data_IF_883658719561
#
_entry.id   IF_883658719561
#
_cell.length_a   1.000
_cell.length_b   1.000
_cell.length_c   1.000
_cell.angle_alpha   90.00
_cell.angle_beta   90.00
_cell.angle_gamma   90.00
#
_symmetry.space_group_name_H-M   'P 1'
#
loop_
_entity.id
_entity.type
_entity.pdbx_description
1 polymer ?
#
# COMPACT_ATOMS: atom_id res chain seq x y z
N UNK A 1 0.16 23.91 16.52
CA UNK A 1 1.19 23.07 16.28
C UNK A 1 1.99 23.45 14.64
N UNK A 2 2.73 23.13 14.78
CA UNK A 2 4.30 23.67 14.32
C UNK A 2 4.16 23.03 12.78
N UNK A 3 4.67 23.81 11.75
CA UNK A 3 4.50 23.59 10.22
C UNK A 3 5.13 22.30 10.48
N UNK A 4 6.24 22.02 10.64
CA UNK A 4 7.39 20.57 10.89
C UNK A 4 6.88 19.44 11.63
N UNK A 5 5.83 19.26 12.64
CA UNK A 5 5.29 18.67 13.13
C UNK A 5 3.96 18.20 12.57
N UNK A 6 3.59 19.06 11.51
CA UNK A 6 2.71 18.81 10.63
C UNK A 6 3.12 17.20 9.78
N UNK A 7 4.02 17.75 9.23
CA UNK A 7 4.77 17.42 8.13
C UNK A 7 5.07 15.77 8.45
N UNK A 8 6.11 15.72 9.87
CA UNK A 8 6.66 14.64 10.24
C UNK A 8 5.40 13.77 10.55
N UNK A 9 4.07 14.17 11.04
CA UNK A 9 3.06 13.15 11.31
C UNK A 9 2.59 12.65 10.07
N UNK A 10 2.40 13.14 9.07
CA UNK A 10 2.30 12.91 8.03
C UNK A 10 2.87 12.04 7.10
N UNK A 11 4.58 12.24 7.12
CA UNK A 11 5.03 11.11 6.72
C UNK A 11 5.04 9.36 7.34
N UNK A 12 4.77 9.64 8.73
CA UNK A 12 4.51 8.48 10.12
C UNK A 12 3.30 8.16 9.41
N UNK A 13 1.98 8.43 9.09
CA UNK A 13 0.75 8.22 8.86
C UNK A 13 0.86 7.30 7.45
N UNK A 14 1.45 8.05 6.49
CA UNK A 14 2.05 7.47 4.92
C UNK A 14 2.82 6.23 4.88
N UNK A 15 3.56 6.07 5.85
CA UNK A 15 4.33 5.13 6.29
C UNK A 15 3.74 3.74 7.33
N UNK A 16 3.21 4.40 7.46
CA UNK A 16 1.86 3.31 8.92
C UNK A 16 1.29 2.70 7.58
N UNK A 17 0.16 3.32 7.25
CA UNK A 17 -0.64 2.83 6.20
C UNK A 17 0.16 1.96 5.09
N UNK A 18 1.20 2.49 4.45
CA UNK A 18 1.78 1.55 3.11
C UNK A 18 2.32 0.15 3.94
N UNK A 19 3.07 0.20 5.26
CA UNK A 19 3.43 -1.18 5.60
C UNK A 19 2.30 -2.16 5.99
N UNK A 20 1.14 -1.53 6.41
CA UNK A 20 0.08 -2.40 6.32
C UNK A 20 -0.66 -2.65 5.21
N UNK A 21 -0.56 -1.90 4.55
CA UNK A 21 -0.99 -2.45 2.81
C UNK A 21 0.05 -3.76 2.60
N UNK A 22 1.31 -3.50 2.37
CA UNK A 22 2.49 -4.16 2.66
C UNK A 22 1.76 -5.43 3.16
N UNK A 23 1.63 -5.26 4.00
CA UNK A 23 1.10 -7.28 4.62
C UNK A 23 0.51 -7.29 4.64
N UNK A 24 -1.07 -6.74 4.78
CA UNK A 24 -2.03 -7.50 3.59
C UNK A 24 -1.88 -8.07 2.32
N UNK A 25 -1.17 -7.18 1.12
CA UNK A 25 -1.11 -8.11 0.02
C UNK A 25 -0.12 -9.04 -0.15
N UNK A 26 1.09 -9.35 0.53
CA UNK A 26 1.72 -9.95 1.09
C UNK A 26 1.14 -11.36 2.18
N UNK A 27 0.21 -11.04 2.55
CA UNK A 27 -0.44 -12.27 3.26
C UNK A 27 -1.91 -12.39 3.17
N UNK A 28 -2.38 -12.40 1.76
CA UNK A 28 -3.43 -12.45 0.89
C UNK A 28 -3.80 -13.74 0.94
N UNK A 29 -3.00 -14.68 1.30
CA UNK A 29 -3.11 -16.34 1.11
C UNK A 29 -3.40 -16.84 2.41
N UNK A 30 -3.32 -15.90 3.54
CA UNK A 30 -3.59 -16.44 4.92
C UNK A 30 -5.43 -16.30 5.01
N UNK A 31 -5.77 -15.28 4.30
CA UNK A 31 -6.78 -15.20 4.29
C UNK A 31 -7.73 -16.19 3.77
N UNK A 32 -7.44 -16.86 2.91
CA UNK A 32 -8.06 -18.23 2.65
C UNK A 32 -8.15 -19.30 3.39
N UNK A 33 -7.02 -19.23 4.44
CA UNK A 33 -6.98 -20.09 6.02
C UNK A 33 -7.55 -19.78 6.89
N UNK A 34 -8.08 -18.48 7.08
CA UNK A 34 -8.96 -18.44 8.29
C UNK A 34 -10.31 -18.23 7.72
N UNK A 35 -10.81 -18.34 6.57
CA UNK A 35 -11.57 -18.18 5.95
C UNK A 35 -12.15 -19.68 5.19
N UNK A 36 -12.15 -20.64 5.95
CA UNK A 36 -12.34 -22.05 4.82
C UNK A 36 -13.38 -22.47 3.72
N UNK A 37 -14.43 -21.52 4.50
CA UNK A 37 -16.04 -21.37 3.59
C UNK A 37 -15.69 -20.53 2.15
N UNK A 38 -14.69 -20.22 1.79
CA UNK A 38 -14.10 -19.13 0.75
C UNK A 38 -13.44 -20.03 -0.34
N UNK A 39 -12.74 -20.92 0.18
CA UNK A 39 -11.88 -22.11 -0.62
C UNK A 39 -12.89 -22.83 -1.56
N UNK A 40 -11.70 -22.94 -2.68
CA UNK A 40 -12.46 -23.53 -3.75
C UNK A 40 -12.77 -25.37 -3.54
N UNK A 41 -13.73 -25.80 -3.05
CA UNK A 41 -14.22 -27.48 -3.21
C UNK A 41 -14.11 -28.07 -4.51
N UNK A 42 -13.20 -29.12 -4.32
CA UNK A 42 -12.77 -30.39 -5.47
C UNK A 42 -13.39 -31.38 -4.76
N UNK A 43 -14.98 -31.58 -5.76
CA UNK A 43 -16.17 -32.33 -5.64
C UNK A 43 -15.93 -33.53 -7.10
N UNK A 44 -16.36 -34.12 -7.22
CA UNK A 44 -15.99 -35.34 -8.11
C UNK A 44 -16.94 -35.12 -9.51
N UNK A 45 -17.69 -33.91 -9.50
CA UNK A 45 -18.11 -33.21 -10.95
C UNK A 45 -17.15 -32.43 -11.27
N UNK A 46 -16.34 -31.63 -10.67
CA UNK A 46 -15.36 -30.73 -10.76
C UNK A 46 -14.84 -29.47 -9.57
N UNK A 47 -14.16 -28.79 -9.62
CA UNK A 47 -13.92 -27.60 -8.41
C UNK A 47 -14.99 -26.28 -8.48
N UNK A 48 -16.01 -27.09 -7.85
CA UNK A 48 -16.89 -25.77 -7.07
C UNK A 48 -15.97 -24.26 -6.96
N UNK A 49 -16.30 -23.39 -7.42
CA UNK A 49 -15.56 -22.21 -6.81
C UNK A 49 -14.38 -22.11 -7.41
N UNK A 50 -13.94 -23.22 -8.15
CA UNK A 50 -13.03 -22.72 -9.33
C UNK A 50 -12.93 -21.62 -10.48
N UNK A 51 -11.56 -21.18 -10.58
CA UNK A 51 -12.02 -20.08 -12.05
C UNK A 51 -11.09 -21.37 -13.35
N UNK A 52 -11.49 -21.76 -14.23
CA UNK A 52 -11.34 -22.38 -14.91
C UNK A 52 -10.74 -23.66 -14.59
N UNK A 53 -11.42 -24.41 -13.95
CA UNK A 53 -10.67 -25.96 -13.02
C UNK A 53 -9.74 -25.68 -12.19
N UNK A 54 -9.26 -24.71 -11.91
CA UNK A 54 -8.39 -24.24 -11.20
C UNK A 54 -8.60 -23.48 -9.72
N UNK A 55 -8.20 -24.07 -8.39
CA UNK A 55 -8.46 -23.44 -7.20
C UNK A 55 -8.43 -21.79 -6.84
N UNK A 56 -9.64 -21.47 -6.56
CA UNK A 56 -9.32 -19.85 -6.50
C UNK A 56 -8.37 -19.36 -5.83
N UNK A 57 -8.31 -20.28 -4.46
CA UNK A 57 -7.39 -20.03 -3.82
C UNK A 57 -6.23 -19.58 -3.57
N UNK A 58 -5.51 -20.20 -5.25
CA UNK A 58 -4.13 -19.79 -5.96
C UNK A 58 -3.89 -18.93 -6.46
N UNK A 59 -5.17 -18.68 -7.51
CA UNK A 59 -5.06 -17.82 -8.41
C UNK A 59 -5.57 -16.42 -7.91
N UNK A 60 -6.73 -15.95 -6.94
CA UNK A 60 -6.37 -14.62 -6.17
C UNK A 60 -5.33 -14.16 -5.54
N UNK A 61 -4.57 -14.71 -5.00
CA UNK A 61 -3.83 -14.43 -4.05
C UNK A 61 -2.12 -14.36 -5.49
N UNK A 62 -2.24 -15.22 -6.54
CA UNK A 62 -0.90 -14.55 -7.37
C UNK A 62 -1.65 -13.65 -8.22
N UNK A 63 -2.81 -13.24 -8.57
CA UNK A 63 -3.12 -11.76 -9.09
C UNK A 63 -2.99 -10.55 -8.53
N UNK A 64 -3.23 -10.96 -6.97
CA UNK A 64 -3.24 -9.79 -6.15
C UNK A 64 -1.33 -9.62 -5.97
N UNK A 65 -0.83 -10.15 -5.64
CA UNK A 65 0.79 -10.12 -5.39
C UNK A 65 1.57 -9.56 -6.63
N UNK A 66 1.14 -10.19 -7.83
CA UNK A 66 1.46 -9.52 -8.78
C UNK A 66 1.09 -8.14 -9.20
N UNK A 67 -0.42 -8.04 -9.64
CA UNK A 67 -1.04 -6.85 -10.08
C UNK A 67 -1.34 -6.08 -9.10
N UNK A 68 -2.27 -6.46 -8.31
CA UNK A 68 -2.87 -6.11 -7.00
C UNK A 68 -1.16 -4.88 -6.22
N UNK A 69 -0.25 -6.07 -6.14
CA UNK A 69 1.51 -4.97 -5.29
C UNK A 69 1.91 -3.73 -6.70
N UNK A 70 1.72 -4.13 -7.77
CA UNK A 70 2.58 -3.15 -9.13
C UNK A 70 1.32 -2.31 -8.81
N UNK A 71 0.20 -2.31 -8.76
CA UNK A 71 -0.90 -0.95 -8.41
C UNK A 71 -0.59 -0.43 -6.74
N UNK A 72 -0.29 -1.04 -6.01
CA UNK A 72 -0.30 -0.41 -4.43
C UNK A 72 1.13 -0.05 -4.87
N UNK A 73 2.32 0.07 -5.45
CA UNK A 73 3.54 0.43 -5.77
C UNK A 73 3.26 1.45 -6.32
N UNK A 74 2.59 1.57 -7.25
CA UNK A 74 2.29 3.07 -8.49
C UNK A 74 1.60 4.31 -7.56
N UNK A 75 1.30 3.40 -6.69
CA UNK A 75 -0.39 4.58 -6.27
C UNK A 75 1.21 5.13 -4.71
N UNK A 76 1.80 4.59 -4.46
CA UNK A 76 2.89 4.96 -3.34
C UNK A 76 3.65 5.87 -4.31
N UNK A 77 4.47 5.08 -5.07
CA UNK A 77 5.28 6.40 -5.83
C UNK A 77 5.04 7.84 -5.99
N UNK A 78 3.78 8.00 -6.63
CA UNK A 78 3.09 9.48 -6.61
C UNK A 78 2.56 10.07 -5.20
N UNK A 79 2.20 9.31 -4.34
CA UNK A 79 2.15 9.63 -3.15
C UNK A 79 3.72 10.34 -1.83
N UNK A 80 4.35 9.49 -2.52
CA UNK A 80 5.80 9.88 -1.96
C UNK A 80 6.15 10.80 -2.98
N UNK A 81 6.15 11.30 -4.20
CA UNK A 81 6.46 11.86 -4.63
C UNK A 81 5.92 13.49 -4.61
N UNK A 82 4.56 13.77 -4.31
CA UNK A 82 3.68 14.19 -3.69
C UNK A 82 4.34 15.26 -2.40
N UNK A 83 4.53 14.33 -1.58
CA UNK A 83 5.00 14.38 -0.34
C UNK A 83 6.43 14.91 -0.30
N UNK A 84 7.33 14.67 -1.12
CA UNK A 84 9.06 15.07 -1.46
C UNK A 84 8.39 16.74 -1.72
N UNK A 85 7.66 17.00 -2.58
CA UNK A 85 7.96 17.85 -3.12
C UNK A 85 7.23 19.19 -2.08
N UNK A 86 6.33 18.90 -1.25
CA UNK A 86 5.64 19.45 -0.29
C UNK A 86 6.89 19.57 0.72
N UNK A 87 7.82 18.68 1.14
CA UNK A 87 8.97 19.13 1.78
C UNK A 87 9.95 20.06 1.03
N UNK A 88 10.14 19.59 0.17
CA UNK A 88 11.15 21.03 -0.68
C UNK A 88 10.72 22.37 -0.41
N UNK A 89 9.42 22.18 -0.55
CA UNK A 89 8.79 23.78 -0.92
C UNK A 89 8.75 24.41 0.88
N UNK A 90 8.88 23.87 1.49
CA UNK A 90 9.18 24.34 2.85
C UNK A 90 10.58 24.72 3.54
N UNK A 91 10.94 23.67 2.91
CA UNK A 91 12.56 23.81 3.08
C UNK A 91 13.24 25.09 2.75
N UNK A 92 12.79 25.09 1.20
CA UNK A 92 12.79 26.51 0.19
C UNK A 92 12.58 28.02 1.54
N UNK A 93 11.33 27.76 1.67
CA UNK A 93 10.39 28.82 2.43
C UNK A 93 11.35 29.38 3.84
N UNK A 94 11.72 28.33 4.63
CA UNK A 94 12.11 28.49 5.81
C UNK A 94 14.10 29.13 5.15
N UNK A 95 14.54 28.51 4.47
CA UNK A 95 15.87 29.14 4.16
C UNK A 95 15.64 30.61 3.56
N UNK A 96 15.06 30.93 2.92
CA UNK A 96 14.53 32.06 2.37
C UNK A 96 13.92 33.10 3.70
N UNK A 97 13.18 32.86 4.43
CA UNK A 97 13.37 33.30 5.41
C UNK A 97 14.29 33.85 6.76
N UNK A 98 15.01 32.60 6.59
CA UNK A 98 16.29 32.75 7.26
C UNK A 98 16.94 33.77 6.77
N UNK A 99 17.42 33.84 5.38
CA UNK A 99 18.02 35.13 4.87
C UNK A 99 17.99 36.13 4.92
N UNK A 100 16.51 36.40 5.15
CA UNK A 100 15.47 37.66 5.12
C UNK A 100 16.02 38.27 6.33
N UNK A 101 16.11 37.79 7.53
CA UNK A 101 16.33 38.07 8.83
C UNK A 101 18.36 38.39 9.27
N UNK A 102 19.12 37.86 8.69
CA UNK A 102 20.11 38.20 8.77
C UNK A 102 20.73 39.25 7.39
N UNK A 103 20.23 39.21 6.52
CA UNK A 103 20.07 40.83 5.66
C UNK A 103 20.03 41.85 5.78
#
# INVERSE_FOLDING_TARGET
MNTKEKLYKKEIRITVIFTVLLMLMGHSASLFVLFPGMQSKITEAGVQGGFMGFPVQYIVPILLGWFGLAIVCVIMAVVCNKFDDEMEQLAADTKASRIRETA
#
